data_IF_269802512591
#
_entry.id   IF_269802512591
#
_cell.length_a   1.000
_cell.length_b   1.000
_cell.length_c   1.000
_cell.angle_alpha   90.00
_cell.angle_beta   90.00
_cell.angle_gamma   90.00
#
_symmetry.space_group_name_H-M   'P 1'
#
loop_
_entity.id
_entity.type
_entity.pdbx_description
1 polymer ?
#
# COMPACT_ATOMS: atom_id res chain seq x y z
N UNK A 1 14.55 5.83 -22.00
CA UNK A 1 14.58 6.88 -22.21
C UNK A 1 14.28 7.12 -23.93
N UNK A 2 12.93 7.76 -23.93
CA UNK A 2 13.51 8.01 -26.02
C UNK A 2 13.20 9.55 -26.21
N UNK A 3 12.98 9.58 -27.47
CA UNK A 3 12.89 11.75 -27.60
C UNK A 3 11.81 11.86 -27.64
N UNK A 4 10.50 11.08 -27.16
CA UNK A 4 9.10 11.43 -26.98
C UNK A 4 9.10 12.44 -25.40
N UNK A 5 10.29 11.63 -24.34
CA UNK A 5 10.56 12.17 -23.76
C UNK A 5 10.65 13.73 -22.82
N UNK A 6 11.07 13.89 -23.95
CA UNK A 6 11.93 15.28 -24.07
C UNK A 6 10.71 15.99 -25.03
N UNK A 7 9.78 15.98 -25.54
CA UNK A 7 8.66 16.53 -26.16
C UNK A 7 7.26 17.43 -25.41
N UNK A 8 8.03 18.26 -24.22
CA UNK A 8 6.94 18.74 -23.17
C UNK A 8 6.48 19.65 -23.52
N UNK A 9 5.13 20.01 -23.00
CA UNK A 9 4.44 21.04 -23.10
C UNK A 9 4.33 21.86 -21.48
N UNK A 10 4.90 23.23 -21.45
CA UNK A 10 5.36 23.87 -20.61
C UNK A 10 4.58 23.95 -19.73
N UNK A 11 3.45 24.26 -20.10
CA UNK A 11 2.10 24.48 -19.58
C UNK A 11 1.08 23.43 -19.38
N UNK A 12 1.20 22.10 -19.41
CA UNK A 12 0.73 21.20 -19.45
C UNK A 12 1.56 20.52 -18.16
N UNK A 13 2.65 20.17 -17.85
CA UNK A 13 3.25 19.89 -16.76
C UNK A 13 2.85 19.79 -15.41
N UNK A 14 2.90 21.28 -15.04
CA UNK A 14 2.73 21.76 -14.18
C UNK A 14 1.36 21.42 -13.71
N UNK A 15 0.29 21.66 -14.64
CA UNK A 15 -1.08 20.92 -14.06
C UNK A 15 -1.62 19.56 -13.67
N UNK A 16 -0.33 18.56 -13.96
CA UNK A 16 -0.50 17.94 -14.46
C UNK A 16 0.12 17.06 -13.18
N UNK A 17 1.65 18.08 -12.43
CA UNK A 17 1.76 17.68 -11.06
C UNK A 17 0.91 18.17 -10.38
N UNK A 18 -0.03 19.95 -10.83
CA UNK A 18 -0.93 19.89 -9.03
C UNK A 18 -2.06 18.39 -9.31
N UNK A 19 -2.69 17.74 -10.26
CA UNK A 19 -3.37 17.14 -10.07
C UNK A 19 -3.04 15.86 -9.43
N UNK A 20 -1.15 15.35 -9.81
CA UNK A 20 -0.59 14.16 -9.29
C UNK A 20 -0.80 14.35 -7.69
N UNK A 21 -0.15 15.65 -7.27
CA UNK A 21 -0.44 15.97 -5.69
C UNK A 21 -1.36 15.87 -5.31
N UNK A 22 -2.68 16.06 -5.47
CA UNK A 22 -4.00 16.08 -4.75
C UNK A 22 -4.32 14.77 -4.46
N UNK A 23 -4.35 13.61 -5.71
CA UNK A 23 -5.02 12.99 -6.15
C UNK A 23 -3.60 11.57 -5.01
N UNK A 24 -2.52 12.02 -4.91
CA UNK A 24 -1.26 11.17 -3.73
C UNK A 24 -2.10 11.58 -2.73
N UNK A 25 -2.13 12.97 -2.34
CA UNK A 25 -2.20 12.88 -1.05
C UNK A 25 -3.81 12.71 -0.57
N UNK A 26 -5.17 12.39 -1.64
CA UNK A 26 -5.86 11.59 -1.22
C UNK A 26 -5.82 10.47 -1.08
N UNK A 27 -4.73 9.53 -1.79
CA UNK A 27 -4.25 8.52 -1.07
C UNK A 27 -3.43 8.12 -0.20
N UNK A 28 -2.91 8.75 0.46
CA UNK A 28 -2.48 8.74 1.57
C UNK A 28 -2.93 8.75 2.49
N UNK A 29 -4.44 9.75 2.80
CA UNK A 29 -5.49 10.23 3.90
C UNK A 29 -6.02 9.26 3.70
N UNK A 30 -6.14 7.89 2.67
CA UNK A 30 -7.18 6.69 2.67
C UNK A 30 -6.57 5.93 3.41
N UNK A 31 -5.01 5.52 2.76
CA UNK A 31 -4.18 4.54 3.33
C UNK A 31 -4.02 4.68 5.38
N UNK A 32 -4.21 5.84 5.52
CA UNK A 32 -3.78 6.55 6.86
C UNK A 32 -5.39 5.41 7.97
N UNK A 33 -6.61 5.95 6.94
CA UNK A 33 -7.64 5.71 7.59
C UNK A 33 -7.99 4.55 7.82
N UNK A 34 -7.46 3.39 6.58
CA UNK A 34 -7.21 2.19 6.83
C UNK A 34 -6.51 1.15 7.73
N UNK A 35 -5.32 2.07 7.62
CA UNK A 35 -4.25 1.94 8.80
C UNK A 35 -5.21 2.10 10.46
N UNK A 36 -5.60 3.19 10.76
CA UNK A 36 -6.45 3.37 12.12
C UNK A 36 -7.47 2.51 12.13
N UNK A 37 -8.19 2.12 10.72
CA UNK A 37 -9.31 0.99 10.97
C UNK A 37 -8.76 -0.37 11.61
N UNK A 38 -7.54 -0.78 11.04
CA UNK A 38 -6.86 -2.17 10.52
C UNK A 38 -6.28 -2.30 12.43
N UNK A 39 -5.88 -1.10 13.02
CA UNK A 39 -5.45 -1.10 14.49
C UNK A 39 -6.63 -1.32 15.54
N UNK A 40 -7.84 -0.76 15.13
CA UNK A 40 -8.95 -1.18 16.04
C UNK A 40 -9.62 -2.67 15.56
N UNK A 41 -9.28 -3.41 14.57
CA UNK A 41 -9.90 -4.46 14.17
C UNK A 41 -8.78 -5.64 14.64
N UNK A 42 -7.18 -5.40 15.23
CA UNK A 42 -5.82 -5.97 15.94
C UNK A 42 -6.85 -5.95 17.10
N UNK A 43 -7.00 -4.65 17.49
CA UNK A 43 -7.05 -4.89 18.94
C UNK A 43 -8.48 -4.96 19.41
N UNK A 44 -9.10 -4.74 19.08
CA UNK A 44 -10.62 -5.17 19.83
C UNK A 44 -11.50 -6.31 18.97
N UNK A 45 -11.05 -6.86 17.74
CA UNK A 45 -12.03 -7.79 17.35
C UNK A 45 -11.12 -9.17 16.99
N UNK A 46 -9.87 -9.08 16.73
CA UNK A 46 -8.80 -10.31 16.54
C UNK A 46 -8.37 -10.59 17.93
N UNK A 47 -8.48 -9.88 19.01
CA UNK A 47 -8.23 -10.48 20.15
C UNK A 47 -6.26 -10.65 20.66
N UNK A 48 -5.36 -9.09 19.09
CA UNK A 48 -4.11 -9.18 19.26
C UNK A 48 -3.53 -10.00 18.55
N UNK A 49 -4.08 -10.73 18.35
CA UNK A 49 -3.43 -11.41 17.04
C UNK A 49 -2.32 -11.20 15.94
N UNK A 50 -2.94 -9.52 15.65
CA UNK A 50 -2.63 -9.03 14.60
C UNK A 50 -2.48 -7.35 15.02
N UNK A 51 -1.19 -6.89 14.91
CA UNK A 51 -1.32 -5.67 15.34
C UNK A 51 -0.76 -4.36 14.15
N UNK A 52 -1.05 -3.41 13.77
CA UNK A 52 -0.30 -2.51 12.99
C UNK A 52 -0.08 -1.01 13.56
N UNK A 53 1.12 0.16 12.92
CA UNK A 53 1.75 1.18 13.78
C UNK A 53 2.35 2.01 12.57
N UNK A 54 1.49 3.21 12.41
CA UNK A 54 2.08 3.81 11.67
C UNK A 54 3.01 4.53 11.27
N UNK A 55 4.16 5.08 10.68
CA UNK A 55 5.29 5.81 10.95
C UNK A 55 5.31 6.66 9.55
N UNK A 56 4.12 7.76 9.35
CA UNK A 56 3.92 8.73 8.40
C UNK A 56 4.97 9.10 7.81
N UNK A 57 6.04 9.60 8.49
CA UNK A 57 7.17 10.43 8.16
C UNK A 57 8.71 8.99 7.33
N UNK A 58 7.94 8.25 7.35
CA UNK A 58 8.60 7.23 6.57
C UNK A 58 8.00 6.54 5.48
N UNK A 59 6.82 6.79 5.24
CA UNK A 59 5.94 6.20 4.49
C UNK A 59 5.32 4.68 4.66
N UNK A 60 5.48 4.36 5.66
CA UNK A 60 5.49 3.20 6.42
C UNK A 60 4.56 2.50 7.77
N UNK A 61 4.06 1.30 7.10
CA UNK A 61 3.61 0.85 8.36
C UNK A 61 4.43 -0.38 8.87
N UNK A 62 4.66 -0.65 10.29
CA UNK A 62 5.28 -1.48 10.74
C UNK A 62 3.63 -2.82 11.40
N UNK A 63 3.86 -3.79 11.51
CA UNK A 63 3.03 -4.70 11.40
C UNK A 63 3.18 -6.36 12.17
N UNK A 64 2.62 -6.58 13.26
CA UNK A 64 2.71 -8.21 13.67
C UNK A 64 1.56 -8.72 13.57
N UNK A 65 1.69 -10.09 12.93
CA UNK A 65 0.66 -11.16 13.15
C UNK A 65 0.68 -12.23 13.56
N UNK A 66 0.26 -12.90 14.77
CA UNK A 66 1.42 -14.19 15.20
C UNK A 66 2.69 -14.02 15.11
N UNK A 67 3.03 -13.24 15.86
CA UNK A 67 4.71 -13.06 16.22
C UNK A 67 5.40 -13.18 14.77
N UNK A 68 4.94 -13.10 14.09
CA UNK A 68 5.72 -12.50 12.47
C UNK A 68 5.56 -11.23 12.08
N UNK A 69 6.62 -10.80 11.86
CA UNK A 69 6.99 -9.61 11.63
C UNK A 69 6.71 -9.09 10.13
N UNK A 70 6.10 -7.66 9.56
CA UNK A 70 5.92 -7.29 8.28
C UNK A 70 6.01 -5.76 8.05
N UNK A 71 6.05 -5.61 6.88
CA UNK A 71 6.11 -3.98 6.84
C UNK A 71 5.82 -3.51 5.59
N UNK A 72 4.54 -2.61 5.85
CA UNK A 72 4.32 -2.09 4.59
C UNK A 72 4.96 -0.55 4.39
N UNK A 73 5.12 -0.52 2.80
CA UNK A 73 6.05 0.79 2.35
C UNK A 73 5.17 1.24 1.41
N UNK A 74 5.05 2.25 1.68
CA UNK A 74 4.01 3.21 -0.01
C UNK A 74 5.22 4.12 -0.27
N UNK A 75 4.82 4.51 -1.81
CA UNK A 75 5.79 5.43 -2.63
C UNK A 75 4.04 5.88 -3.27
N UNK A 76 4.31 7.64 -3.68
CA UNK A 76 3.74 7.69 -4.65
C UNK A 76 4.09 7.69 -6.09
N UNK A 77 3.21 7.16 -6.80
CA UNK A 77 3.19 6.72 -8.45
C UNK A 77 2.51 7.31 -8.94
N UNK A 78 2.56 8.11 -10.16
CA UNK A 78 2.06 8.57 -11.50
C UNK A 78 1.84 7.63 -12.79
N UNK A 79 0.85 7.46 -12.39
CA UNK A 79 0.42 6.54 -13.85
C UNK A 79 -0.84 7.56 -14.75
N UNK A 80 -0.42 7.24 -15.90
CA UNK A 80 -1.38 7.89 -16.98
C UNK A 80 -2.24 9.07 -16.39
N UNK A 81 -1.18 10.53 -15.95
CA UNK A 81 -1.44 11.21 -15.74
C UNK A 81 -2.30 11.65 -13.99
N UNK A 82 -2.62 10.28 -13.14
CA UNK A 82 -3.37 10.36 -12.15
C UNK A 82 -2.27 9.59 -11.27
N UNK A 83 -2.46 10.17 -10.03
CA UNK A 83 -1.68 9.82 -8.86
C UNK A 83 -2.26 8.79 -7.92
N UNK A 84 -1.64 7.74 -7.50
CA UNK A 84 -1.90 6.38 -6.90
C UNK A 84 -0.43 6.15 -5.92
N UNK A 85 -0.75 5.76 -5.26
CA UNK A 85 0.04 5.05 -4.11
C UNK A 85 0.35 3.49 -4.46
N UNK A 86 1.65 3.33 -4.83
CA UNK A 86 2.10 2.00 -4.86
C UNK A 86 2.41 1.53 -3.39
N UNK A 87 2.19 0.43 -2.89
CA UNK A 87 2.11 -0.19 -1.88
C UNK A 87 2.61 -1.51 -1.85
N UNK A 88 3.67 -1.61 -1.11
CA UNK A 88 4.54 -3.09 -1.03
C UNK A 88 4.18 -3.65 0.28
N UNK A 89 4.47 -4.64 0.17
CA UNK A 89 4.52 -5.51 1.14
C UNK A 89 5.86 -6.53 1.53
N UNK A 90 6.59 -6.26 2.92
CA UNK A 90 7.59 -7.00 3.01
C UNK A 90 7.74 -7.54 4.54
N UNK A 91 8.74 -9.16 4.41
CA UNK A 91 8.78 -9.65 5.69
C UNK A 91 10.56 -9.95 5.64
N UNK A 92 10.90 -10.22 6.45
CA UNK A 92 11.98 -10.77 6.75
C UNK A 92 12.65 -12.28 6.55
N UNK A 93 13.42 -12.66 5.45
CA UNK A 93 13.98 -14.05 5.66
C UNK A 93 14.57 -14.27 7.38
N UNK A 94 14.11 -15.31 7.82
CA UNK A 94 14.84 -15.89 9.13
C UNK A 94 16.05 -16.61 8.72
N UNK A 95 16.74 -17.02 7.45
CA UNK A 95 17.90 -17.59 6.85
C UNK A 95 18.71 -16.27 6.57
N UNK A 96 18.23 -15.56 6.25
CA UNK A 96 19.18 -14.85 5.51
C UNK A 96 19.26 -13.31 6.27
N UNK A 97 18.50 -12.54 7.24
CA UNK A 97 17.98 -11.88 7.84
C UNK A 97 17.77 -10.39 6.90
N UNK A 98 17.41 -10.48 5.59
CA UNK A 98 17.24 -9.84 4.57
C UNK A 98 15.40 -9.86 4.29
N UNK A 99 15.33 -8.31 3.92
CA UNK A 99 13.86 -8.29 3.77
C UNK A 99 13.50 -8.32 2.63
N UNK A 100 12.54 -9.39 2.38
CA UNK A 100 11.69 -9.47 0.85
C UNK A 100 10.71 -9.11 0.52
N UNK A 101 9.99 -8.96 -0.49
CA UNK A 101 8.39 -8.54 -0.92
C UNK A 101 7.47 -9.72 -1.08
N UNK A 102 6.76 -9.49 -0.33
CA UNK A 102 6.03 -10.24 -0.59
C UNK A 102 4.26 -10.06 -1.04
N UNK A 103 4.15 -9.09 -1.35
CA UNK A 103 2.89 -8.63 -1.87
C UNK A 103 3.12 -6.98 -2.82
N UNK A 104 2.14 -6.69 -3.58
CA UNK A 104 2.32 -5.19 -3.73
C UNK A 104 0.74 -5.30 -4.68
N UNK A 105 0.38 -3.98 -4.15
CA UNK A 105 -0.79 -3.30 -5.03
C UNK A 105 -0.99 -1.84 -5.28
N UNK A 106 -1.44 -1.49 -5.67
CA UNK A 106 -1.85 0.36 -5.95
C UNK A 106 -3.32 0.84 -5.11
N UNK A 107 -3.33 1.45 -4.44
CA UNK A 107 -4.46 2.48 -4.11
C UNK A 107 -4.34 3.79 -5.07
N UNK A 108 -5.87 3.95 -5.28
CA UNK A 108 -6.19 5.19 -5.82
C UNK A 108 -6.46 5.81 -4.76
N UNK A 109 -7.04 7.27 -4.93
CA UNK A 109 -7.19 8.47 -3.66
C UNK A 109 -8.58 7.94 -3.61
N UNK A 110 -10.06 7.12 -4.10
CA UNK A 110 -11.03 7.26 -3.97
C UNK A 110 -11.03 5.83 -3.40
N UNK A 111 -10.30 5.51 -2.93
CA UNK A 111 -9.49 3.65 -2.00
C UNK A 111 -9.93 2.35 -2.73
N UNK A 112 -9.80 2.42 -4.31
CA UNK A 112 -10.21 1.48 -5.18
C UNK A 112 -8.44 0.79 -4.68
N UNK A 113 -8.70 -0.24 -5.06
CA UNK A 113 -7.59 -1.33 -4.72
C UNK A 113 -6.91 -2.06 -6.21
N UNK A 114 -5.89 -1.95 -6.43
CA UNK A 114 -5.50 -2.61 -7.92
C UNK A 114 -4.75 -3.35 -8.06
N UNK A 115 -4.26 -4.03 -8.75
CA UNK A 115 -2.96 -5.36 -8.93
C UNK A 115 -2.17 -3.48 -9.20
N UNK A 116 -0.43 -4.01 -9.64
CA UNK A 116 0.24 -3.82 -9.87
C UNK A 116 0.13 -3.59 -11.35
N UNK A 117 -0.43 -4.38 -12.05
CA UNK A 117 -1.19 -4.04 -13.52
C UNK A 117 -1.83 -3.08 -13.43
N UNK A 118 -2.88 -2.74 -12.48
CA UNK A 118 -3.92 -2.17 -12.51
C UNK A 118 -5.16 -2.69 -12.94
N UNK A 119 -4.83 -3.96 -12.80
CA UNK A 119 -6.70 -4.34 -12.32
C UNK A 119 -7.78 -4.28 -11.45
N UNK A 120 -8.45 -3.92 -10.99
CA UNK A 120 -9.17 -3.28 -10.39
C UNK A 120 -9.76 -5.02 -9.27
N UNK A 121 -8.95 -4.93 -8.09
CA UNK A 121 -8.74 -5.96 -7.09
C UNK A 121 -10.05 -5.92 -6.10
N UNK A 122 -10.21 -4.42 -5.46
CA UNK A 122 -11.27 -3.93 -4.48
C UNK A 122 -11.64 -2.54 -4.79
N UNK A 123 -13.10 -3.08 -5.16
CA UNK A 123 -13.82 -1.54 -5.45
C UNK A 123 -13.96 -0.37 -4.43
N UNK A 124 -13.77 1.08 -4.55
CA UNK A 124 -13.88 1.69 -3.58
C UNK A 124 -15.70 1.51 -2.48
N UNK A 125 -16.78 0.88 -3.79
CA UNK A 125 -18.18 0.96 -2.63
C UNK A 125 -18.34 -0.05 -2.33
N UNK A 126 -17.45 -1.24 -1.56
CA UNK A 126 -17.34 -2.31 -1.59
C UNK A 126 -16.91 -1.83 0.77
N UNK A 127 -18.33 -2.23 1.34
CA UNK A 127 -17.96 -1.69 2.74
C UNK A 127 -17.31 -2.63 3.52
N UNK A 128 -16.63 -3.63 3.23
CA UNK A 128 -15.73 -4.35 3.44
C UNK A 128 -14.40 -3.88 3.17
N UNK A 129 -14.55 -3.28 1.94
CA UNK A 129 -12.86 -3.01 1.44
C UNK A 129 -11.99 -2.78 2.48
N UNK A 130 -11.96 -2.07 3.05
CA UNK A 130 -10.52 -1.99 4.36
C UNK A 130 -10.49 -3.01 4.91
N UNK A 131 -11.23 -3.79 5.55
CA UNK A 131 -10.95 -5.02 6.72
C UNK A 131 -10.56 -6.19 5.21
N UNK A 132 -11.15 -5.68 3.97
CA UNK A 132 -10.59 -6.96 2.91
C UNK A 132 -9.67 -6.89 2.74
N UNK A 133 -8.77 -6.00 2.46
CA UNK A 133 -7.33 -5.80 2.80
C UNK A 133 -6.82 -5.92 3.37
N UNK A 134 -6.55 -5.52 4.68
CA UNK A 134 -6.28 -6.33 5.50
C UNK A 134 -5.95 -7.62 5.90
N UNK A 135 -7.05 -8.67 5.59
CA UNK A 135 -7.35 -9.70 5.72
C UNK A 135 -6.38 -10.92 4.78
N UNK A 136 -6.20 -9.76 3.47
CA UNK A 136 -5.19 -10.29 2.33
C UNK A 136 -4.15 -10.20 2.44
N UNK A 137 -3.41 -8.98 3.33
CA UNK A 137 -2.12 -8.53 3.81
C UNK A 137 -1.61 -9.58 4.59
N UNK A 138 -2.66 -9.72 5.91
CA UNK A 138 -2.12 -10.73 6.65
C UNK A 138 -2.10 -12.44 6.59
N UNK A 139 -2.68 -12.45 5.61
CA UNK A 139 -2.89 -13.91 5.04
C UNK A 139 -1.35 -14.09 4.14
N UNK A 140 -1.45 -13.27 3.09
CA UNK A 140 -0.30 -13.14 2.58
C UNK A 140 1.17 -13.11 3.11
N UNK A 141 0.91 -12.77 4.49
CA UNK A 141 2.30 -12.65 5.30
C UNK A 141 2.66 -14.00 6.10
N UNK A 142 1.47 -14.65 6.59
CA UNK A 142 1.74 -15.57 7.30
C UNK A 142 1.65 -16.90 6.48
N UNK A 143 1.04 -16.64 5.18
CA UNK A 143 1.90 -17.91 4.27
C UNK A 143 3.17 -18.13 3.83
N UNK A 144 3.62 -16.97 3.55
CA UNK A 144 5.43 -17.30 2.97
C UNK A 144 5.89 -17.66 4.37
N UNK A 145 6.37 -18.35 3.39
CA UNK A 145 7.47 -19.59 4.26
C UNK A 145 8.65 -18.87 4.97
N UNK A 146 8.86 -19.27 6.23
CA UNK A 146 10.57 -18.29 7.40
C UNK A 146 11.53 -18.56 6.25
N UNK A 147 11.48 -19.33 4.98
CA UNK A 147 12.87 -19.73 4.40
C UNK A 147 13.08 -19.30 3.12
N UNK A 148 11.98 -18.38 2.61
CA UNK A 148 11.97 -18.10 1.04
C UNK A 148 13.10 -16.52 1.07
N UNK A 149 13.72 -16.23 0.39
CA UNK A 149 14.65 -15.27 -0.49
C UNK A 149 14.67 -15.46 -1.59
#
# INVERSE_FOLDING_TARGET
>A
MKKEDFQIDADQFPRELGVAKFAIKGAIEKLERMVEHWVDLGQNYLGKAVSFTSVPDKCRVDGEALQKKFTILYAPLSREANGVLEVVIRTDSFVTGEAFTVGRFLLKPDGAVLSPEGEELINRDDPEWSYKVMVAIVKRVLATPASEA
#
